data_IF_274126813019
#
_entry.id   IF_274126813019
#
_cell.length_a   1.000
_cell.length_b   1.000
_cell.length_c   1.000
_cell.angle_alpha   90.00
_cell.angle_beta   90.00
_cell.angle_gamma   90.00
#
_symmetry.space_group_name_H-M   'P 1'
#
loop_
_entity.id
_entity.type
_entity.pdbx_description
1 polymer ?
#
# COMPACT_ATOMS: atom_id res chain seq x y z
N UNK A 1 -31.38 -15.06 -0.18
CA UNK A 1 -30.14 -15.23 0.90
C UNK A 1 -29.36 -15.30 1.03
N UNK A 2 -28.36 -14.18 1.38
CA UNK A 2 -26.87 -14.26 1.04
C UNK A 2 -26.21 -13.64 2.12
N UNK A 3 -25.91 -14.14 3.54
CA UNK A 3 -24.77 -13.33 4.16
C UNK A 3 -23.57 -15.19 4.11
N UNK A 4 -22.75 -14.82 4.15
CA UNK A 4 -21.77 -13.90 4.97
C UNK A 4 -19.87 -14.69 4.56
N UNK A 5 -19.43 -13.83 4.16
CA UNK A 5 -17.84 -14.49 3.42
C UNK A 5 -17.44 -13.69 5.31
N UNK A 6 -16.47 -14.59 6.08
CA UNK A 6 -16.39 -14.13 6.75
C UNK A 6 -14.66 -15.09 6.64
N UNK A 7 -13.43 -14.21 6.88
CA UNK A 7 -12.61 -14.45 6.87
C UNK A 7 -11.56 -14.50 8.15
N UNK A 8 -11.76 -16.37 8.65
CA UNK A 8 -10.87 -16.41 9.92
C UNK A 8 -9.05 -16.73 9.59
N UNK A 9 -8.40 -15.99 9.74
CA UNK A 9 -6.60 -16.93 10.04
C UNK A 9 -6.33 -17.13 11.24
N UNK A 10 -6.22 -18.59 10.76
CA UNK A 10 -5.33 -19.65 12.62
C UNK A 10 -4.36 -20.43 12.09
N UNK A 11 -3.03 -20.47 12.74
CA UNK A 11 -2.17 -21.17 12.51
C UNK A 11 -0.90 -20.65 12.14
N UNK A 12 0.21 -20.95 12.70
CA UNK A 12 0.76 -21.74 13.85
C UNK A 12 2.57 -21.70 13.76
N UNK A 13 2.95 -21.10 14.86
CA UNK A 13 4.63 -20.98 15.35
C UNK A 13 5.37 -22.19 14.55
N UNK A 14 6.62 -22.05 13.54
CA UNK A 14 7.46 -23.07 13.75
C UNK A 14 8.72 -22.24 13.33
N UNK A 15 9.49 -22.18 14.20
CA UNK A 15 11.24 -21.08 14.45
C UNK A 15 12.45 -22.07 13.23
N UNK A 16 13.02 -21.32 12.30
CA UNK A 16 13.98 -21.56 12.41
C UNK A 16 15.23 -20.32 11.88
N UNK A 17 16.15 -20.27 13.09
CA UNK A 17 17.14 -19.25 12.51
C UNK A 17 18.06 -19.41 11.43
N UNK A 18 18.48 -18.20 10.78
CA UNK A 18 19.56 -18.03 10.05
C UNK A 18 20.00 -17.27 9.80
N UNK A 19 21.53 -16.59 10.48
CA UNK A 19 22.29 -15.36 10.25
C UNK A 19 22.81 -15.41 8.74
N UNK A 20 22.38 -14.36 7.88
CA UNK A 20 22.93 -14.11 6.50
C UNK A 20 23.47 -12.44 6.32
N UNK A 21 24.99 -12.80 6.65
CA UNK A 21 25.64 -11.21 6.48
C UNK A 21 25.43 -10.69 4.86
N UNK A 22 25.02 -9.07 5.16
CA UNK A 22 24.92 -8.08 4.51
C UNK A 22 26.57 -7.57 3.63
N UNK A 23 26.91 -7.81 2.82
CA UNK A 23 28.15 -7.58 1.93
C UNK A 23 27.65 -6.13 1.18
N UNK A 24 28.14 -4.62 1.69
CA UNK A 24 27.94 -3.85 0.94
C UNK A 24 28.30 -3.62 -0.50
N UNK A 25 27.35 -2.76 -1.12
CA UNK A 25 28.51 -2.23 -2.58
C UNK A 25 27.56 -0.74 -2.36
N UNK A 26 28.65 0.76 -2.46
CA UNK A 26 28.46 1.82 -2.53
C UNK A 26 27.43 1.76 -3.71
N UNK A 27 26.89 2.94 -3.54
CA UNK A 27 26.47 4.24 -4.26
C UNK A 27 26.93 5.70 -3.94
N UNK A 28 26.72 6.52 -4.88
CA UNK A 28 28.14 7.91 -4.60
C UNK A 28 27.18 8.77 -3.88
N UNK A 29 27.72 9.21 -2.92
CA UNK A 29 27.52 10.61 -1.87
C UNK A 29 27.04 11.99 -3.10
N UNK A 30 26.00 12.15 -2.92
CA UNK A 30 24.71 13.91 -3.28
C UNK A 30 25.31 14.66 -2.50
N UNK A 31 26.18 15.50 -2.53
CA UNK A 31 26.33 16.55 -0.66
C UNK A 31 24.82 17.22 -0.45
N UNK A 32 23.87 17.14 -0.79
CA UNK A 32 22.84 17.56 -0.67
C UNK A 32 21.85 17.12 0.13
N UNK A 33 21.81 15.72 0.92
CA UNK A 33 21.44 14.74 1.69
C UNK A 33 22.12 15.10 3.22
N UNK A 34 21.47 14.53 4.14
CA UNK A 34 22.17 15.07 5.61
C UNK A 34 22.79 13.81 5.94
N UNK A 35 23.51 13.66 6.61
CA UNK A 35 24.26 11.86 7.35
C UNK A 35 22.77 10.95 6.90
N UNK A 36 23.32 9.71 6.83
CA UNK A 36 22.30 8.96 6.57
C UNK A 36 21.67 8.25 7.98
N UNK A 37 22.28 8.89 9.37
CA UNK A 37 21.67 8.68 10.46
C UNK A 37 20.99 9.72 11.43
N UNK A 38 21.05 11.10 10.87
CA UNK A 38 20.87 12.30 11.01
C UNK A 38 19.09 12.11 11.55
N UNK A 39 18.73 11.24 11.11
CA UNK A 39 17.29 11.18 11.75
C UNK A 39 17.36 10.35 12.64
N UNK A 40 17.71 9.75 13.64
CA UNK A 40 18.00 8.65 14.40
C UNK A 40 18.01 9.96 15.89
N UNK A 41 18.26 11.28 15.89
CA UNK A 41 18.00 12.22 16.81
C UNK A 41 17.28 13.35 16.52
N UNK A 42 16.37 12.69 15.32
CA UNK A 42 15.49 14.08 15.16
C UNK A 42 14.44 13.94 16.36
N UNK A 43 14.09 14.71 16.96
CA UNK A 43 12.77 15.45 17.68
C UNK A 43 11.85 16.42 17.05
N UNK A 44 11.30 16.58 18.08
CA UNK A 44 9.64 16.99 17.54
C UNK A 44 8.83 16.78 16.62
N UNK A 45 7.69 17.69 16.43
CA UNK A 45 6.60 17.33 15.61
C UNK A 45 6.60 16.87 14.55
N UNK A 46 6.59 16.30 13.83
CA UNK A 46 6.60 15.77 12.47
C UNK A 46 5.85 16.52 11.74
N UNK A 47 5.85 18.01 11.04
CA UNK A 47 5.09 19.01 9.94
C UNK A 47 4.03 18.20 9.43
N UNK A 48 4.53 17.02 8.30
CA UNK A 48 3.62 16.22 7.40
C UNK A 48 3.64 14.80 8.18
N UNK A 49 2.93 14.04 8.19
CA UNK A 49 3.60 12.57 8.62
C UNK A 49 2.90 11.54 7.54
N UNK A 50 3.04 10.33 8.10
CA UNK A 50 2.45 9.27 6.78
C UNK A 50 0.80 8.95 6.95
N UNK A 51 -0.25 9.76 7.46
CA UNK A 51 -1.33 10.20 7.74
C UNK A 51 -1.86 11.42 6.57
N UNK A 52 -0.71 12.16 6.42
CA UNK A 52 -0.97 12.92 4.81
C UNK A 52 -1.03 12.05 3.64
N UNK A 53 -2.36 12.17 2.71
CA UNK A 53 -2.32 11.37 1.89
C UNK A 53 -1.34 11.85 0.67
N UNK A 54 -1.13 13.08 0.59
CA UNK A 54 0.61 13.25 -0.29
C UNK A 54 1.49 13.05 -0.03
N UNK A 55 1.83 13.00 1.50
CA UNK A 55 3.12 12.00 1.85
C UNK A 55 3.62 10.72 1.70
N UNK A 56 2.08 10.17 1.83
CA UNK A 56 1.80 8.96 2.07
C UNK A 56 2.07 8.12 0.33
N UNK A 57 1.66 9.06 -0.29
CA UNK A 57 1.68 8.48 -2.10
C UNK A 57 3.06 8.83 -2.53
N UNK A 58 3.68 10.35 -1.91
CA UNK A 58 4.86 10.54 -2.45
C UNK A 58 6.21 9.40 -1.86
N UNK A 59 6.32 9.21 -0.56
CA UNK A 59 7.08 8.37 -0.21
C UNK A 59 6.93 6.65 -0.71
N UNK A 60 5.93 6.24 -0.82
CA UNK A 60 5.51 5.06 -1.45
C UNK A 60 5.73 5.09 -3.16
N UNK A 61 5.50 6.13 -3.99
CA UNK A 61 6.10 6.02 -4.95
C UNK A 61 7.14 6.73 -5.11
N UNK A 62 7.93 6.77 -4.60
CA UNK A 62 9.36 7.43 -4.61
C UNK A 62 10.23 6.51 -4.42
N UNK A 63 9.95 5.47 -3.28
CA UNK A 63 10.89 4.21 -2.42
C UNK A 63 9.92 3.42 -2.58
N UNK A 64 10.24 2.37 -3.81
CA UNK A 64 9.88 0.80 -4.41
C UNK A 64 10.00 0.19 -2.98
N UNK A 65 11.36 0.04 -2.42
CA UNK A 65 11.40 -0.71 -1.10
C UNK A 65 10.86 -0.56 0.11
N UNK A 66 10.26 0.48 0.28
CA UNK A 66 8.94 1.06 1.15
C UNK A 66 7.85 0.66 0.93
N UNK A 67 7.81 0.40 -0.41
CA UNK A 67 6.49 -0.11 -0.83
C UNK A 67 6.17 -1.68 -0.74
N UNK A 68 7.55 -2.46 -1.66
CA UNK A 68 7.76 -3.58 -0.99
C UNK A 68 7.63 -4.05 0.40
N UNK A 69 8.14 -3.63 1.15
CA UNK A 69 8.35 -3.61 2.95
C UNK A 69 7.24 -3.85 2.92
N UNK A 70 5.95 -2.65 3.04
CA UNK A 70 4.67 -2.45 3.43
C UNK A 70 3.87 -4.08 2.88
N UNK A 71 3.78 -4.09 1.59
CA UNK A 71 3.53 -5.14 1.30
C UNK A 71 3.73 -6.29 1.50
N UNK A 72 4.40 -6.60 2.01
CA UNK A 72 5.56 -8.15 2.59
C UNK A 72 4.50 -8.17 3.93
N UNK A 73 4.61 -6.74 4.38
CA UNK A 73 3.97 -6.75 5.70
C UNK A 73 2.38 -7.40 5.99
N UNK A 74 1.90 -6.47 5.05
CA UNK A 74 0.06 -6.63 4.72
C UNK A 74 -0.15 -8.23 4.95
N UNK A 75 0.66 -8.44 3.69
CA UNK A 75 -0.07 -9.64 3.01
C UNK A 75 0.82 -10.79 3.22
N UNK A 76 1.81 -10.83 4.44
CA UNK A 76 2.67 -12.06 5.41
C UNK A 76 3.35 -12.66 4.01
N UNK A 77 4.00 -11.90 2.99
CA UNK A 77 4.65 -12.63 1.87
C UNK A 77 5.73 -12.11 2.41
N UNK A 78 7.05 -13.44 1.87
CA UNK A 78 8.31 -13.05 1.54
C UNK A 78 8.77 -12.26 0.78
N UNK A 79 10.07 -12.18 0.45
CA UNK A 79 10.66 -10.95 -0.39
C UNK A 79 10.96 -11.58 -2.17
N UNK A 80 10.99 -13.14 -1.69
CA UNK A 80 11.08 -13.94 -2.96
C UNK A 80 9.26 -13.82 -3.21
N UNK A 81 8.39 -14.23 -2.18
CA UNK A 81 7.14 -14.24 -2.93
C UNK A 81 6.70 -12.96 -3.79
N UNK A 82 7.20 -11.94 -3.32
CA UNK A 82 6.79 -10.78 -4.09
C UNK A 82 8.22 -10.26 -5.31
N UNK A 83 8.18 -10.85 -6.50
CA UNK A 83 8.47 -10.44 -7.92
C UNK A 83 8.24 -8.97 -7.91
N UNK A 84 7.50 -8.56 -8.10
CA UNK A 84 7.24 -7.00 -8.44
C UNK A 84 5.85 -6.43 -7.90
N UNK A 85 6.16 -5.17 -8.07
CA UNK A 85 4.72 -3.83 -6.93
C UNK A 85 5.39 -2.73 -7.85
N UNK A 86 3.85 -2.51 -8.79
CA UNK A 86 4.53 -1.47 -9.86
C UNK A 86 3.10 -0.27 -9.52
N UNK A 87 2.94 1.12 -8.78
CA UNK A 87 2.09 1.77 -8.81
C UNK A 87 1.63 2.57 -10.36
N UNK A 88 0.49 2.27 -10.74
CA UNK A 88 -0.12 2.61 -11.88
C UNK A 88 -1.17 3.72 -12.05
N UNK A 89 -1.19 4.50 -10.84
CA UNK A 89 -1.64 5.65 -10.91
C UNK A 89 -0.72 6.74 -9.88
N UNK A 90 0.12 6.63 -10.90
CA UNK A 90 1.39 7.84 -10.02
C UNK A 90 0.92 9.20 -10.00
N UNK A 91 1.01 10.19 -9.03
CA UNK A 91 0.86 11.36 -8.80
C UNK A 91 2.53 12.29 -9.34
N UNK A 92 1.38 13.52 -10.06
CA UNK A 92 2.71 14.60 -10.05
C UNK A 92 3.56 14.89 -8.93
N UNK A 93 4.10 14.99 -8.32
CA UNK A 93 4.83 15.69 -7.18
C UNK A 93 5.44 16.85 -7.55
N UNK A 94 4.47 17.89 -6.23
CA UNK A 94 4.91 19.17 -6.60
C UNK A 94 3.60 20.06 -7.23
N UNK A 95 2.48 19.22 -8.11
CA UNK A 95 1.27 20.13 -8.18
C UNK A 95 0.39 20.16 -7.09
N UNK A 96 -0.42 21.23 -7.24
CA UNK A 96 -1.65 20.91 -6.54
C UNK A 96 -2.70 19.44 -6.84
N UNK A 97 -2.96 18.62 -6.49
CA UNK A 97 -4.26 17.93 -6.15
C UNK A 97 -5.86 18.58 -6.37
N UNK A 98 -5.98 19.89 -7.10
CA UNK A 98 -6.38 20.59 -7.39
C UNK A 98 -7.05 19.14 -7.96
N UNK A 99 -8.22 18.28 -8.17
CA UNK A 99 -9.61 18.17 -8.13
C UNK A 99 -9.89 16.98 -7.39
N UNK A 100 -11.55 17.27 -7.44
CA UNK A 100 -12.67 16.49 -6.47
C UNK A 100 -12.54 15.39 -6.84
N UNK A 101 -11.46 14.45 -7.41
CA UNK A 101 -11.87 12.96 -8.33
C UNK A 101 -11.78 12.11 -6.91
N UNK A 102 -12.75 11.47 -6.62
CA UNK A 102 -12.54 9.94 -5.18
C UNK A 102 -11.46 9.19 -6.06
N UNK A 103 -10.13 9.47 -6.06
CA UNK A 103 -8.96 8.92 -6.20
C UNK A 103 -8.68 8.38 -4.80
N UNK A 104 -8.58 6.87 -5.37
CA UNK A 104 -7.94 5.86 -4.51
C UNK A 104 -6.40 6.47 -4.24
N UNK A 105 -5.95 5.67 -3.32
CA UNK A 105 -4.71 6.60 -2.76
C UNK A 105 -3.66 5.86 -3.49
N UNK A 106 -3.33 4.48 -3.74
CA UNK A 106 -2.23 3.97 -4.40
C UNK A 106 -2.98 2.66 -5.07
N UNK A 107 -2.89 2.58 -6.32
CA UNK A 107 -3.35 1.28 -7.01
C UNK A 107 -1.94 0.42 -7.90
N UNK A 108 -1.98 -0.56 -7.02
CA UNK A 108 -0.29 -1.10 -7.12
C UNK A 108 -0.52 -2.74 -7.93
N UNK A 109 -0.11 -2.89 -8.79
CA UNK A 109 -0.12 -4.35 -9.74
C UNK A 109 1.17 -4.82 -8.50
N UNK A 110 0.45 -5.73 -8.27
CA UNK A 110 1.90 -7.35 -7.46
C UNK A 110 1.98 -8.60 -8.80
N UNK A 111 3.40 -8.42 -9.03
CA UNK A 111 3.65 -10.04 -9.48
C UNK A 111 2.81 -9.76 -11.04
N UNK A 112 2.73 -8.90 -11.59
CA UNK A 112 1.54 -8.62 -12.90
C UNK A 112 0.28 -9.53 -13.19
N UNK A 113 0.26 -9.47 -12.10
CA UNK A 113 -1.66 -10.60 -12.03
C UNK A 113 -2.37 -10.07 -10.32
N UNK A 114 -1.44 -9.76 -9.26
CA UNK A 114 -2.82 -8.96 -8.44
C UNK A 114 -2.41 -7.83 -8.35
N UNK A 115 -3.80 -7.05 -8.24
CA UNK A 115 -4.58 -6.05 -7.61
C UNK A 115 -4.75 -5.49 -6.22
N UNK A 116 -3.86 -5.13 -5.76
CA UNK A 116 -3.42 -4.13 -4.31
C UNK A 116 -4.05 -2.70 -4.18
N UNK A 117 -5.24 -2.17 -3.70
CA UNK A 117 -5.44 -1.27 -3.32
C UNK A 117 -5.13 -0.91 -2.42
N UNK A 118 -4.55 0.57 -1.56
CA UNK A 118 -4.15 1.32 -0.64
C UNK A 118 -5.10 2.22 -0.46
N UNK A 119 -5.58 2.53 0.73
CA UNK A 119 -6.42 3.54 1.08
C UNK A 119 -5.72 4.63 2.59
N UNK A 120 -5.86 5.29 2.68
CA UNK A 120 -5.65 6.22 3.84
C UNK A 120 -6.53 7.19 4.49
N UNK A 121 -7.02 7.01 5.31
CA UNK A 121 -8.62 7.35 5.60
C UNK A 121 -8.11 7.93 7.21
N UNK A 122 -7.90 9.45 7.25
CA UNK A 122 -7.51 9.92 8.71
C UNK A 122 -9.53 10.31 9.29
N UNK A 123 -10.02 11.06 8.30
CA UNK A 123 -11.28 11.33 9.07
C UNK A 123 -12.61 10.42 8.28
N UNK A 124 -13.60 10.13 9.37
CA UNK A 124 -14.43 9.55 9.55
C UNK A 124 -15.64 10.30 8.96
N UNK A 125 -15.98 10.12 7.77
CA UNK A 125 -17.00 11.16 7.11
C UNK A 125 -18.42 10.13 6.65
N UNK A 126 -18.67 8.77 7.49
CA UNK A 126 -19.36 7.59 7.76
C UNK A 126 -20.02 7.12 6.03
N UNK A 127 -19.44 7.42 5.09
CA UNK A 127 -19.11 7.02 3.82
C UNK A 127 -18.19 6.34 3.69
N UNK A 128 -17.15 5.50 4.39
CA UNK A 128 -16.02 4.33 4.11
C UNK A 128 -16.58 3.43 3.70
N UNK A 129 -17.42 2.65 4.15
CA UNK A 129 -18.00 1.34 4.13
C UNK A 129 -18.27 1.16 2.23
N UNK A 130 -19.17 2.48 1.97
CA UNK A 130 -19.38 2.33 0.34
C UNK A 130 -18.39 3.18 -0.51
N UNK A 131 -17.38 3.57 -0.07
CA UNK A 131 -16.63 3.94 -1.05
C UNK A 131 -15.45 2.75 -1.24
N UNK A 132 -15.06 1.93 0.19
CA UNK A 132 -13.81 1.05 0.13
C UNK A 132 -14.88 -0.15 -1.02
N UNK A 133 -16.53 -0.57 -0.80
CA UNK A 133 -16.26 -1.24 -1.77
C UNK A 133 -16.72 -0.45 -3.27
N UNK A 134 -17.00 0.59 -3.04
CA UNK A 134 -17.05 0.90 -4.81
C UNK A 134 -15.77 0.89 -5.16
N UNK A 135 -15.07 0.95 -4.49
CA UNK A 135 -13.27 0.95 -5.16
C UNK A 135 -12.81 -0.56 -5.33
N UNK A 136 -13.18 -1.52 -4.67
CA UNK A 136 -12.92 -2.74 -4.84
C UNK A 136 -13.58 -3.11 -5.95
N UNK A 137 -14.86 -3.17 -6.37
CA UNK A 137 -15.80 -3.21 -7.31
C UNK A 137 -14.81 -2.53 -8.53
N UNK A 138 -14.75 -1.36 -8.87
CA UNK A 138 -14.51 -1.05 -9.62
C UNK A 138 -13.19 -1.55 -10.40
N UNK A 139 -12.05 -1.74 -9.54
CA UNK A 139 -10.82 -2.43 -10.04
C UNK A 139 -11.31 -3.72 -10.26
N UNK A 140 -12.16 -4.65 -9.55
CA UNK A 140 -12.72 -5.98 -10.12
C UNK A 140 -13.30 -5.87 -11.43
N UNK A 141 -13.85 -5.28 -11.67
CA UNK A 141 -14.39 -5.12 -13.48
C UNK A 141 -13.50 -4.38 -14.56
N UNK A 142 -12.65 -5.27 -14.29
CA UNK A 142 -11.32 -4.94 -15.11
C UNK A 142 -10.83 -6.17 -16.58
N UNK A 143 -12.47 -6.22 -16.61
CA UNK A 143 -12.50 -7.14 -18.03
C UNK A 143 -12.52 -6.32 -18.90
N UNK A 144 -12.44 -6.40 -20.53
CA UNK A 144 -13.08 -6.08 -21.85
C UNK A 144 -13.48 -6.77 -22.53
N UNK A 145 -14.27 -6.16 -22.86
CA UNK A 145 -15.49 -6.88 -23.94
C UNK A 145 -14.90 -8.40 -25.16
N UNK A 146 -15.64 -9.81 -24.39
CA UNK A 146 -14.74 -10.58 -25.23
C UNK A 146 -13.80 -11.01 -24.03
N UNK A 147 -13.08 -10.70 -22.93
CA UNK A 147 -12.46 -11.46 -22.20
C UNK A 147 -13.49 -12.52 -21.48
N UNK A 148 -12.76 -13.42 -21.10
CA UNK A 148 -13.47 -14.83 -20.21
C UNK A 148 -13.57 -14.48 -18.88
N UNK A 149 -14.36 -14.55 -17.76
CA UNK A 149 -14.27 -14.39 -16.29
C UNK A 149 -13.57 -15.27 -15.61
N UNK A 150 -12.63 -16.01 -16.09
CA UNK A 150 -11.64 -16.59 -15.72
C UNK A 150 -10.19 -15.84 -15.80
N UNK A 151 -10.27 -14.63 -16.90
CA UNK A 151 -9.15 -13.86 -16.63
C UNK A 151 -9.32 -12.48 -15.88
N UNK A 152 -10.35 -12.85 -14.75
CA UNK A 152 -10.43 -11.55 -13.80
C UNK A 152 -9.16 -11.86 -12.88
N UNK A 153 -8.68 -10.41 -12.69
CA UNK A 153 -7.46 -10.55 -11.71
C UNK A 153 -7.80 -10.13 -10.30
N UNK A 154 -7.08 -11.11 -9.78
CA UNK A 154 -7.52 -10.95 -7.83
C UNK A 154 -7.17 -9.41 -7.59
N UNK A 155 -8.23 -9.02 -6.56
CA UNK A 155 -8.01 -7.26 -6.12
C UNK A 155 -8.23 -7.74 -4.54
N UNK A 156 -7.08 -7.11 -3.95
CA UNK A 156 -7.30 -7.11 -2.69
C UNK A 156 -7.41 -5.36 -2.47
N UNK A 157 -8.48 -4.89 -1.63
CA UNK A 157 -8.12 -3.70 -0.22
C UNK A 157 -8.39 -3.48 0.56
N UNK A 158 -7.34 -2.82 0.63
CA UNK A 158 -6.38 -2.37 2.22
C UNK A 158 -6.79 -0.78 2.40
N UNK A 159 -7.30 -0.95 3.79
CA UNK A 159 -7.89 0.88 4.61
C UNK A 159 -6.67 0.74 5.37
N UNK A 160 -6.25 2.09 5.54
CA UNK A 160 -5.57 2.69 6.73
C UNK A 160 -6.89 3.46 7.80
N UNK A 161 -7.32 3.03 8.87
CA UNK A 161 -8.31 4.12 9.12
C UNK A 161 -7.61 4.87 10.45
N UNK A 162 -7.88 6.20 11.32
CA UNK A 162 -7.44 7.01 11.97
C UNK A 162 -8.80 6.55 12.49
N UNK A 163 -9.75 5.72 12.89
CA UNK A 163 -10.78 5.72 13.29
C UNK A 163 -11.65 4.24 13.69
N UNK A 164 -12.66 4.11 14.88
CA UNK A 164 -12.85 2.68 14.74
C UNK A 164 -14.03 2.28 14.25
N UNK A 165 -13.29 1.77 13.14
CA UNK A 165 -14.78 1.51 12.38
C UNK A 165 -16.18 0.74 12.80
N UNK A 166 -15.76 -0.54 13.32
CA UNK A 166 -16.83 -0.85 13.82
C UNK A 166 -16.76 -0.89 15.34
N UNK A 167 -17.54 -0.59 15.84
CA UNK A 167 -18.15 -0.47 17.31
C UNK A 167 -18.25 -1.98 18.30
N UNK A 168 -17.25 -2.31 18.95
CA UNK A 168 -17.64 -3.98 19.90
C UNK A 168 -19.51 -3.56 20.29
#
# INVERSE_FOLDING_TARGET
MSRQLQFYLTKETHLMNRNISVSDTSVPDNPALGTPDSFLNATGPVRFNMTNDYMFRAVLQTNNRVLRGLVCSLLRLSEEELISAEITNPILLGDSLDDKEFRLDIYVLLNNHTILNLEMQVLDRADWPDRSLLYLCRSFDQLEHGQKYREVRPVIHISFLDYTLFKD
#
